data_IF_677931927035
#
_entry.id   IF_677931927035
#
_cell.length_a   1.000
_cell.length_b   1.000
_cell.length_c   1.000
_cell.angle_alpha   90.00
_cell.angle_beta   90.00
_cell.angle_gamma   90.00
#
_symmetry.space_group_name_H-M   'P 1'
#
loop_
_entity.id
_entity.type
_entity.pdbx_description
1 polymer ?
#
# COMPACT_ATOMS: atom_id res chain seq x y z
N UNK A 1 -4.14 -2.51 -5.15
CA UNK A 1 -5.07 -3.77 -4.21
C UNK A 1 -5.25 -2.40 -3.05
N UNK A 2 -6.65 -3.25 -2.41
CA UNK A 2 -7.20 -2.56 -1.66
C UNK A 2 -7.17 -3.76 -0.09
N UNK A 3 -6.95 -3.19 0.98
CA UNK A 3 -6.37 -3.93 1.99
C UNK A 3 -7.99 -4.35 3.20
N UNK A 4 -7.93 -5.18 3.50
CA UNK A 4 -9.30 -5.40 4.34
C UNK A 4 -8.80 -6.25 5.91
N UNK A 5 -9.07 -5.60 6.58
CA UNK A 5 -9.82 -5.56 8.04
C UNK A 5 -9.44 -6.25 8.56
N UNK A 6 -9.36 -7.74 8.18
CA UNK A 6 -9.35 -9.32 8.52
C UNK A 6 -7.91 -9.50 8.19
N UNK A 7 -7.36 -8.71 7.12
CA UNK A 7 -5.99 -9.88 7.16
C UNK A 7 -5.17 -10.07 8.44
N UNK A 8 -4.11 -10.72 8.17
CA UNK A 8 -2.84 -11.04 8.81
C UNK A 8 -1.44 -10.66 7.72
N UNK A 9 -1.10 -10.53 8.48
CA UNK A 9 0.59 -10.39 8.20
C UNK A 9 0.52 -11.40 6.51
N UNK A 10 0.55 -12.53 6.41
CA UNK A 10 0.28 -14.26 5.66
C UNK A 10 -0.21 -13.81 4.62
N UNK A 11 -1.73 -13.38 4.94
CA UNK A 11 -2.81 -12.72 3.87
C UNK A 11 -2.12 -11.67 2.99
N UNK A 12 -1.82 -10.79 3.63
CA UNK A 12 -1.32 -9.65 2.72
C UNK A 12 -0.34 -9.42 2.20
N UNK A 13 0.89 -10.81 2.07
CA UNK A 13 1.51 -11.11 1.35
C UNK A 13 1.20 -12.05 0.37
N UNK A 14 -0.08 -12.81 1.19
CA UNK A 14 -0.47 -13.32 -0.50
C UNK A 14 -1.44 -12.68 -1.38
N UNK A 15 -1.93 -11.79 -0.90
CA UNK A 15 -3.06 -11.07 -1.60
C UNK A 15 -2.16 -10.52 -2.48
N UNK A 16 -0.92 -9.66 -2.03
CA UNK A 16 0.21 -8.80 -3.10
C UNK A 16 0.94 -10.14 -4.58
N UNK A 17 1.03 -11.30 -3.80
CA UNK A 17 1.47 -12.18 -4.74
C UNK A 17 0.69 -12.55 -5.53
N UNK A 18 -0.78 -12.31 -4.99
CA UNK A 18 -1.49 -13.17 -6.36
C UNK A 18 -2.33 -12.14 -6.95
N UNK A 19 -2.19 -10.48 -6.69
CA UNK A 19 -2.17 -9.82 -7.88
C UNK A 19 -1.22 -9.54 -8.85
N UNK A 20 0.16 -10.19 -8.32
CA UNK A 20 1.26 -10.06 -9.06
C UNK A 20 1.34 -11.36 -9.89
N UNK A 21 0.28 -12.15 -10.11
CA UNK A 21 0.38 -13.59 -10.55
C UNK A 21 1.39 -14.61 -10.24
N UNK A 22 2.12 -13.99 -9.00
CA UNK A 22 3.29 -14.78 -8.76
C UNK A 22 2.64 -16.20 -7.63
N UNK A 23 2.99 -17.19 -8.28
CA UNK A 23 3.22 -18.41 -7.20
C UNK A 23 3.51 -18.28 -5.45
N UNK A 24 3.07 -18.29 -4.53
CA UNK A 24 3.55 -17.93 -3.15
C UNK A 24 4.73 -19.36 -2.48
N UNK A 25 5.85 -18.62 -2.14
CA UNK A 25 6.81 -19.25 -1.46
C UNK A 25 5.63 -19.84 -0.01
N UNK A 26 6.59 -20.71 0.58
CA UNK A 26 5.85 -21.60 1.86
C UNK A 26 5.76 -20.78 2.92
N UNK A 27 6.52 -19.96 3.20
CA UNK A 27 7.02 -18.95 4.16
C UNK A 27 7.04 -17.96 3.92
N UNK A 28 6.49 -16.56 5.25
CA UNK A 28 6.38 -15.51 4.97
C UNK A 28 7.72 -14.73 4.45
N UNK A 29 8.49 -15.07 4.80
CA UNK A 29 10.01 -14.45 4.31
C UNK A 29 10.02 -14.71 2.99
N UNK A 30 10.25 -15.96 2.34
CA UNK A 30 10.20 -16.61 1.19
C UNK A 30 9.01 -15.74 0.32
N UNK A 31 7.42 -15.37 1.01
CA UNK A 31 6.55 -14.59 -0.12
C UNK A 31 7.13 -13.20 0.28
N UNK A 32 8.03 -12.80 0.86
CA UNK A 32 8.65 -11.08 0.97
C UNK A 32 9.65 -10.83 0.00
N UNK A 33 10.67 -11.76 0.20
CA UNK A 33 11.52 -12.10 -1.17
C UNK A 33 10.94 -11.50 -2.22
N UNK A 34 9.81 -12.66 -2.66
CA UNK A 34 9.78 -12.71 -4.30
C UNK A 34 8.59 -11.52 -4.64
N UNK A 35 7.67 -11.26 -3.44
CA UNK A 35 7.50 -9.33 -3.79
C UNK A 35 8.58 -8.63 -4.17
N UNK A 36 9.32 -8.39 -3.20
CA UNK A 36 10.70 -7.00 -3.60
C UNK A 36 11.06 -7.06 -4.60
N UNK A 37 11.81 -8.68 -5.09
CA UNK A 37 11.93 -9.01 -6.16
C UNK A 37 11.58 -8.99 -7.50
N UNK A 38 10.18 -8.98 -7.39
CA UNK A 38 9.24 -8.73 -8.54
C UNK A 38 8.77 -7.02 -8.61
N UNK A 39 9.06 -6.65 -7.40
CA UNK A 39 8.63 -4.78 -7.75
C UNK A 39 9.82 -4.32 -7.93
N UNK A 40 11.42 -4.91 -7.50
CA UNK A 40 12.83 -3.82 -8.11
C UNK A 40 12.79 -4.08 -10.04
N UNK A 41 12.18 -5.79 -9.75
CA UNK A 41 11.69 -6.07 -11.70
C UNK A 41 11.09 -5.52 -12.09
N UNK A 42 9.91 -5.27 -12.13
CA UNK A 42 8.85 -4.84 -12.93
C UNK A 42 9.09 -2.97 -12.74
N UNK A 43 9.81 -2.60 -11.78
CA UNK A 43 9.90 -1.27 -11.65
C UNK A 43 8.16 -0.39 -11.62
N UNK A 44 7.24 -1.74 -11.19
CA UNK A 44 5.87 -1.25 -11.33
C UNK A 44 5.68 -0.63 -9.42
N UNK A 45 5.10 0.59 -9.34
CA UNK A 45 4.80 0.93 -7.75
C UNK A 45 3.61 -0.12 -6.83
N UNK A 46 3.84 -0.36 -5.76
CA UNK A 46 3.04 -1.08 -5.28
C UNK A 46 1.87 0.16 -4.82
N UNK A 47 0.70 -0.05 -5.36
CA UNK A 47 -0.46 0.65 -4.57
C UNK A 47 -1.31 0.19 -3.68
N UNK A 48 -1.83 0.05 -2.53
CA UNK A 48 -2.24 0.06 -1.32
C UNK A 48 -3.50 0.80 -0.90
N UNK A 49 -4.66 0.85 -1.03
CA UNK A 49 -5.90 1.31 -0.81
C UNK A 49 -6.34 0.78 0.70
N UNK A 50 -6.84 1.64 1.66
CA UNK A 50 -7.45 1.68 2.87
C UNK A 50 -6.36 0.95 3.62
N UNK A 51 -5.26 1.99 3.96
CA UNK A 51 -3.93 1.41 4.30
C UNK A 51 -4.01 1.41 5.70
N UNK A 52 -5.24 2.24 6.14
CA UNK A 52 -5.77 2.32 7.73
C UNK A 52 -5.81 1.07 8.68
N UNK A 53 -6.19 0.15 7.78
CA UNK A 53 -6.47 -1.75 8.31
C UNK A 53 -4.95 -2.57 8.57
N UNK A 54 -4.30 -1.91 7.59
CA UNK A 54 -2.82 -2.16 8.00
C UNK A 54 -2.17 -1.59 9.21
N UNK A 55 -2.24 -0.01 9.39
CA UNK A 55 -1.58 0.65 10.52
C UNK A 55 -2.34 -0.23 11.59
N UNK A 56 -3.55 -0.32 11.74
CA UNK A 56 -3.96 -0.49 12.70
C UNK A 56 -3.81 -1.87 13.51
N UNK A 57 -3.51 -2.78 12.52
CA UNK A 57 -2.97 -4.14 12.90
C UNK A 57 -0.95 -4.25 12.69
N UNK A 58 0.10 -3.01 12.85
CA UNK A 58 1.24 -3.08 12.87
C UNK A 58 1.97 -3.94 11.24
N UNK A 59 1.40 -4.45 10.32
CA UNK A 59 1.53 -4.71 9.11
C UNK A 59 2.11 -3.72 8.37
N UNK A 60 2.04 -2.51 8.44
CA UNK A 60 2.77 -1.75 7.89
C UNK A 60 4.39 -2.10 8.26
N UNK A 61 5.33 -2.23 8.65
CA UNK A 61 6.87 -3.06 9.00
C UNK A 61 6.75 -3.83 7.66
N UNK A 62 6.23 -4.85 7.75
CA UNK A 62 6.11 -6.12 6.28
C UNK A 62 5.96 -4.72 5.35
N UNK A 63 5.24 -3.84 5.09
CA UNK A 63 5.10 -2.74 4.04
C UNK A 63 6.75 -2.28 3.63
N UNK A 64 7.13 -1.59 4.73
CA UNK A 64 8.62 -1.16 5.14
C UNK A 64 9.55 -2.37 4.30
N UNK A 65 9.45 -3.18 4.55
CA UNK A 65 10.59 -4.46 4.53
C UNK A 65 10.26 -4.11 2.87
N UNK A 66 9.38 -4.87 2.38
CA UNK A 66 9.23 -4.68 1.55
C UNK A 66 9.96 -3.33 0.34
N UNK A 67 9.66 -2.46 1.45
CA UNK A 67 10.24 -1.11 0.69
C UNK A 67 11.65 -0.81 0.17
N UNK A 68 12.41 -1.38 1.50
CA UNK A 68 13.94 -1.79 1.82
C UNK A 68 14.06 -2.58 1.37
N UNK A 69 13.66 -3.92 0.90
CA UNK A 69 14.09 -5.01 0.00
C UNK A 69 14.21 -4.51 -1.43
N UNK A 70 13.29 -3.80 -1.72
CA UNK A 70 12.58 -3.43 -3.66
C UNK A 70 13.14 -2.32 -3.86
N UNK A 71 13.42 -1.28 -3.18
CA UNK A 71 13.14 0.16 -3.67
C UNK A 71 12.34 0.80 -3.85
N UNK A 72 11.12 -0.08 -4.47
CA UNK A 72 10.39 0.45 -5.19
C UNK A 72 9.14 1.43 -4.86
N UNK A 73 8.97 1.88 -5.63
CA UNK A 73 7.78 3.12 -5.25
C UNK A 73 6.26 2.34 -4.43
N UNK A 74 5.74 2.84 -3.76
CA UNK A 74 4.94 2.45 -2.66
C UNK A 74 3.83 3.97 -2.50
N UNK A 75 2.81 3.59 -2.90
CA UNK A 75 1.67 4.89 -3.02
C UNK A 75 0.76 4.09 -1.72
N UNK A 76 0.61 4.64 -0.68
CA UNK A 76 -0.75 4.34 0.20
C UNK A 76 -1.82 5.24 0.12
N UNK A 77 -2.64 4.75 -0.29
CA UNK A 77 -4.26 5.58 0.31
C UNK A 77 -4.99 5.07 1.47
N UNK A 78 -5.67 6.06 2.01
CA UNK A 78 -6.30 5.77 3.24
C UNK A 78 -6.88 7.25 4.10
N UNK A 79 -7.24 6.89 4.99
CA UNK A 79 -8.31 8.02 5.91
C UNK A 79 -6.90 9.43 5.60
N UNK A 80 -7.74 10.74 6.04
CA UNK A 80 -6.83 11.59 6.47
C UNK A 80 -6.22 11.97 7.77
N UNK A 81 -6.66 11.53 8.62
CA UNK A 81 -5.77 10.81 9.99
C UNK A 81 -4.52 9.94 9.65
N UNK A 82 -4.53 9.14 8.42
CA UNK A 82 -3.71 8.02 8.12
C UNK A 82 -1.99 8.60 8.75
N UNK A 83 -1.30 10.05 8.30
CA UNK A 83 -0.23 10.35 8.60
C UNK A 83 0.14 10.35 9.88
N UNK A 84 -1.01 10.80 10.96
CA UNK A 84 -1.02 11.06 12.61
C UNK A 84 -0.89 9.54 12.75
N UNK A 85 -1.66 8.54 12.28
CA UNK A 85 -1.84 7.22 13.04
C UNK A 85 -0.49 6.38 12.76
N UNK A 86 0.26 6.92 11.24
CA UNK A 86 1.57 6.53 10.99
C UNK A 86 2.75 7.37 12.02
N UNK A 87 2.44 8.32 12.62
CA UNK A 87 3.62 8.72 13.32
C UNK A 87 4.06 7.86 14.52
N UNK A 88 3.26 6.71 14.96
CA UNK A 88 4.04 5.69 16.11
C UNK A 88 4.51 4.74 15.19
N UNK A 89 4.74 4.80 13.84
CA UNK A 89 6.39 4.47 13.43
C UNK A 89 7.19 5.44 12.56
N UNK A 90 7.90 5.77 13.35
CA UNK A 90 8.60 6.68 13.33
C UNK A 90 9.84 6.32 12.14
N UNK A 91 10.54 5.11 12.09
CA UNK A 91 11.32 4.82 11.25
C UNK A 91 10.35 4.63 9.59
N UNK A 92 8.75 4.10 9.71
CA UNK A 92 8.09 4.10 8.21
C UNK A 92 8.14 5.22 7.78
N UNK A 93 7.18 6.29 8.54
CA UNK A 93 7.19 7.64 8.78
C UNK A 93 8.31 8.90 7.93
N UNK A 94 9.61 8.27 8.29
CA UNK A 94 10.73 9.16 8.07
C UNK A 94 11.46 8.78 6.61
N UNK A 95 10.36 7.82 6.17
CA UNK A 95 10.63 7.50 4.25
C UNK A 95 9.44 7.86 3.55
N UNK A 96 8.82 8.60 4.41
CA UNK A 96 7.59 8.89 3.37
C UNK A 96 7.60 9.85 2.78
N UNK A 97 7.91 10.20 1.35
CA UNK A 97 8.58 11.16 0.53
C UNK A 97 7.55 12.55 1.16
N UNK A 98 6.32 12.35 0.29
CA UNK A 98 5.40 13.63 0.91
C UNK A 98 4.06 12.60 1.41
N UNK A 99 2.96 14.19 1.67
CA UNK A 99 2.27 13.66 2.43
C UNK A 99 0.62 14.29 1.55
N UNK A 100 0.09 13.85 0.48
CA UNK A 100 -0.87 14.99 -0.41
C UNK A 100 -1.84 14.40 -0.02
N UNK A 101 -2.90 15.73 0.75
CA UNK A 101 -4.03 15.40 1.25
C UNK A 101 -4.44 15.49 -0.36
N UNK A 102 -6.40 15.01 0.15
CA UNK A 102 -7.05 14.76 -0.58
C UNK A 102 -8.00 16.52 -0.86
N UNK A 103 -7.83 16.65 -1.80
CA UNK A 103 -9.08 18.21 -2.11
C UNK A 103 -10.26 18.05 -2.20
N UNK A 104 -11.02 18.54 -1.47
CA UNK A 104 -12.27 18.85 -1.72
C UNK A 104 -12.84 18.78 -3.35
N UNK A 105 -13.99 18.36 -3.79
CA UNK A 105 -14.37 17.80 -4.91
C UNK A 105 -15.19 19.08 -5.09
N UNK A 106 -15.43 20.25 -6.16
CA UNK A 106 -15.99 21.16 -6.74
C UNK A 106 -16.99 20.90 -7.83
N UNK A 107 -17.63 22.11 -7.91
CA UNK A 107 -19.22 21.90 -8.91
C UNK A 107 -18.28 21.69 -10.42
N UNK A 108 -17.50 21.71 -10.22
CA UNK A 108 -16.74 21.54 -11.88
C UNK A 108 -16.29 20.82 -12.14
N UNK A 109 -15.53 19.93 -11.11
CA UNK A 109 -15.37 17.97 -10.86
C UNK A 109 -16.58 17.33 -11.23
N UNK A 110 -17.68 17.65 -10.26
CA UNK A 110 -18.84 17.12 -10.63
C UNK A 110 -19.61 16.78 -11.89
N UNK A 111 -19.53 18.05 -12.71
CA UNK A 111 -20.13 17.81 -14.50
C UNK A 111 -19.06 17.91 -15.14
N UNK A 112 -17.74 17.89 -14.66
CA UNK A 112 -16.99 16.53 -15.27
C UNK A 112 -17.28 15.40 -15.28
N UNK A 113 -17.37 15.38 -13.99
CA UNK A 113 -17.85 13.32 -13.78
C UNK A 113 -19.22 13.59 -14.71
N UNK A 114 -20.23 14.18 -14.68
CA UNK A 114 -21.24 13.65 -15.40
C UNK A 114 -21.12 13.61 -16.66
N UNK A 115 -20.25 13.95 -17.35
CA UNK A 115 -19.95 14.37 -19.09
C UNK A 115 -19.18 12.92 -19.49
N UNK A 116 -18.67 11.86 -18.21
CA UNK A 116 -18.01 10.75 -18.29
C UNK A 116 -17.98 9.88 -17.79
N UNK A 117 -19.37 9.88 -17.09
CA UNK A 117 -20.69 8.77 -17.04
C UNK A 117 -21.79 8.60 -18.35
N UNK A 118 -21.55 7.98 -18.97
CA UNK A 118 -23.04 8.21 -20.20
C UNK A 118 -23.92 7.91 -19.13
#
# INVERSE_FOLDING_TARGET
MQANSTWTRKAFLLNVLKEMGITPAKTNYGMADQIAEQLALSGKPLIIDEMDYLVKKGIVEVVRDLYEGSNATVLMVGEEHLPSKLNAWERFHNRVLEWVPAQPCDLGDARALANLCP
#
